data_IF_018134110054
#
_entry.id   IF_018134110054
#
_cell.length_a   1.000
_cell.length_b   1.000
_cell.length_c   1.000
_cell.angle_alpha   90.00
_cell.angle_beta   90.00
_cell.angle_gamma   90.00
#
_symmetry.space_group_name_H-M   'P 1'
#
loop_
_entity.id
_entity.type
_entity.pdbx_description
1 polymer ?
#
# COMPACT_ATOMS: atom_id res chain seq x y z
N UNK A 1 29.35 16.83 -1.07
CA UNK A 1 29.51 16.62 -2.91
C UNK A 1 28.20 17.49 -2.90
N UNK A 2 28.63 18.78 -3.54
CA UNK A 2 27.32 19.66 -3.86
C UNK A 2 26.60 19.52 -5.01
N UNK A 3 25.51 18.99 -5.02
CA UNK A 3 24.76 19.22 -6.26
C UNK A 3 23.83 20.35 -6.47
N UNK A 4 23.33 20.64 -7.40
CA UNK A 4 22.87 21.93 -7.96
C UNK A 4 21.87 21.56 -9.23
N UNK A 5 20.49 22.38 -9.27
CA UNK A 5 19.47 21.79 -9.82
C UNK A 5 19.00 23.61 -10.62
N UNK A 6 18.75 23.02 -11.99
CA UNK A 6 18.16 24.28 -12.61
C UNK A 6 17.07 24.38 -12.95
N UNK A 7 16.22 25.09 -12.93
CA UNK A 7 14.59 25.58 -13.53
C UNK A 7 14.45 26.59 -14.59
N UNK A 8 13.80 26.14 -15.48
CA UNK A 8 13.69 26.59 -16.74
C UNK A 8 12.74 28.02 -16.43
N UNK A 9 13.21 29.25 -15.87
CA UNK A 9 12.30 30.62 -16.11
C UNK A 9 11.51 30.72 -17.07
N UNK A 10 11.59 30.68 -18.02
CA UNK A 10 10.45 31.49 -19.12
C UNK A 10 9.64 30.13 -19.78
N UNK A 11 10.06 28.94 -19.21
CA UNK A 11 9.30 27.87 -19.83
C UNK A 11 8.21 27.28 -18.80
N UNK A 12 8.68 27.24 -16.76
CA UNK A 12 7.75 27.11 -15.94
C UNK A 12 6.19 27.91 -15.96
N UNK A 13 5.00 27.10 -15.62
CA UNK A 13 5.21 26.61 -15.78
C UNK A 13 4.48 25.25 -17.32
N UNK A 14 5.32 24.52 -16.82
CA UNK A 14 5.00 23.62 -18.34
C UNK A 14 3.79 23.18 -18.99
N UNK A 15 3.04 22.18 -17.88
CA UNK A 15 1.38 22.31 -17.88
C UNK A 15 0.46 23.40 -17.28
N UNK A 16 -0.14 23.87 -18.07
CA UNK A 16 -1.30 24.82 -17.35
C UNK A 16 -2.77 24.06 -17.56
N UNK A 17 -3.47 23.70 -16.76
CA UNK A 17 -4.82 23.52 -17.12
C UNK A 17 -5.81 25.19 -16.87
N UNK A 18 -5.95 25.63 -17.60
CA UNK A 18 -7.21 26.36 -17.29
C UNK A 18 -8.26 25.95 -17.24
N UNK A 19 -8.97 24.64 -17.67
CA UNK A 19 -10.67 23.95 -17.37
C UNK A 19 -10.17 23.40 -15.81
N UNK A 20 -9.45 23.01 -14.99
CA UNK A 20 -9.05 22.49 -13.69
C UNK A 20 -9.03 23.27 -12.58
N UNK A 21 -9.67 23.06 -11.55
CA UNK A 21 -9.24 23.86 -10.10
C UNK A 21 -8.04 23.47 -9.91
N UNK A 22 -7.44 25.09 -9.65
CA UNK A 22 -5.65 24.96 -9.83
C UNK A 22 -5.13 24.54 -8.55
N UNK A 23 -6.49 24.24 -6.95
CA UNK A 23 -6.18 23.80 -6.19
C UNK A 23 -6.09 22.34 -5.75
N UNK A 24 -6.89 21.58 -6.77
CA UNK A 24 -6.82 19.85 -6.98
C UNK A 24 -6.34 19.62 -8.55
N UNK A 25 -5.18 19.71 -8.89
CA UNK A 25 -4.20 19.43 -9.84
C UNK A 25 -2.39 19.37 -9.76
N UNK A 26 -1.79 18.65 -9.32
CA UNK A 26 -0.69 18.22 -8.60
C UNK A 26 -0.30 16.90 -8.94
N UNK A 27 1.01 16.38 -8.66
CA UNK A 27 1.87 15.44 -8.53
C UNK A 27 2.04 14.61 -10.15
N UNK A 28 2.96 15.09 -10.62
CA UNK A 28 3.24 14.77 -12.30
C UNK A 28 3.91 13.29 -11.55
N UNK A 29 4.09 12.35 -12.53
CA UNK A 29 4.53 11.25 -12.49
C UNK A 29 5.89 10.89 -13.12
N UNK A 30 6.49 10.12 -13.25
CA UNK A 30 7.43 9.88 -13.93
C UNK A 30 7.28 9.61 -15.16
N UNK A 31 7.43 10.38 -16.42
CA UNK A 31 7.17 9.89 -17.87
C UNK A 31 7.27 8.98 -18.61
N UNK A 32 6.45 8.07 -19.46
CA UNK A 32 6.90 7.10 -20.33
C UNK A 32 6.68 7.42 -22.01
N UNK A 33 7.98 7.17 -22.83
CA UNK A 33 7.78 6.92 -23.86
C UNK A 33 7.28 6.31 -24.45
N UNK A 34 6.42 6.30 -25.53
CA UNK A 34 5.19 5.25 -26.26
C UNK A 34 6.12 5.33 -27.21
N UNK A 35 5.42 3.91 -28.08
CA UNK A 35 5.98 3.65 -29.52
C UNK A 35 5.70 4.44 -30.72
N UNK A 36 5.24 5.73 -30.40
CA UNK A 36 4.48 6.43 -31.35
C UNK A 36 5.44 7.69 -31.47
N UNK A 37 6.53 7.63 -30.39
CA UNK A 37 7.28 8.69 -30.45
C UNK A 37 6.72 10.00 -29.23
N UNK A 38 6.34 9.64 -28.87
CA UNK A 38 5.57 10.46 -27.79
C UNK A 38 5.73 10.39 -26.01
N UNK A 39 6.42 11.23 -25.40
CA UNK A 39 6.13 11.24 -23.81
C UNK A 39 4.73 11.34 -23.45
N UNK A 40 4.64 10.12 -22.54
CA UNK A 40 3.22 10.61 -21.64
C UNK A 40 3.63 11.13 -20.34
N UNK A 41 2.84 11.61 -19.62
CA UNK A 41 3.09 11.84 -18.34
C UNK A 41 1.36 11.58 -17.42
N UNK A 42 0.97 11.45 -15.86
CA UNK A 42 -0.02 11.90 -15.53
C UNK A 42 -0.07 12.85 -14.36
N UNK A 43 -1.42 13.42 -14.64
CA UNK A 43 -1.55 14.44 -13.18
C UNK A 43 -2.67 14.26 -12.31
N UNK A 44 -2.61 14.02 -11.58
CA UNK A 44 -3.75 13.86 -10.25
C UNK A 44 -4.45 14.80 -10.22
N UNK A 45 -5.76 14.69 -10.49
CA UNK A 45 -7.19 15.91 -10.03
C UNK A 45 -8.36 15.07 -9.72
N UNK A 46 -9.67 15.80 -9.59
CA UNK A 46 -11.05 15.78 -9.16
C UNK A 46 -11.87 16.78 -9.96
N UNK A 47 -12.30 15.81 -10.31
CA UNK A 47 -13.71 16.65 -10.77
C UNK A 47 -15.47 16.42 -10.25
N UNK A 48 -15.92 17.51 -9.78
CA UNK A 48 -16.85 16.98 -8.66
C UNK A 48 -16.32 16.04 -7.38
N UNK A 49 -16.86 14.74 -7.36
CA UNK A 49 -16.48 13.93 -6.54
C UNK A 49 -15.75 12.86 -7.07
N UNK A 50 -15.55 13.00 -8.35
CA UNK A 50 -14.77 11.77 -9.01
C UNK A 50 -13.09 12.12 -9.27
N UNK A 51 -12.83 11.37 -8.67
CA UNK A 51 -11.06 11.20 -8.83
C UNK A 51 -10.24 11.32 -10.53
N UNK A 52 -9.34 11.60 -11.08
CA UNK A 52 -9.03 11.62 -12.82
C UNK A 52 -7.35 11.80 -12.16
N UNK A 53 -6.75 11.07 -13.43
CA UNK A 53 -5.54 10.92 -13.56
C UNK A 53 -5.57 11.34 -14.97
N UNK A 54 -5.39 12.67 -15.47
CA UNK A 54 -5.43 13.61 -16.43
C UNK A 54 -3.94 12.86 -17.22
N UNK A 55 -3.96 12.62 -18.40
CA UNK A 55 -3.04 12.28 -19.35
C UNK A 55 -2.77 13.75 -20.25
N UNK A 56 -1.22 13.64 -20.33
CA UNK A 56 -0.67 14.54 -21.11
C UNK A 56 0.40 14.02 -22.20
N UNK A 57 0.53 14.29 -23.29
CA UNK A 57 1.47 14.18 -24.20
C UNK A 57 2.66 15.24 -24.16
N UNK A 58 3.52 14.66 -25.07
CA UNK A 58 5.05 15.84 -25.49
C UNK A 58 5.74 15.00 -26.19
N UNK A 59 6.58 15.32 -27.51
CA UNK A 59 7.53 15.11 -28.42
C UNK A 59 8.75 15.36 -27.97
N UNK A 60 8.96 16.42 -26.74
CA UNK A 60 9.49 17.47 -26.47
C UNK A 60 10.47 17.54 -25.04
N UNK A 61 9.35 16.67 -24.33
CA UNK A 61 9.45 17.16 -22.91
C UNK A 61 9.23 18.68 -22.25
N UNK A 62 9.02 19.69 -23.13
CA UNK A 62 8.59 20.67 -22.80
C UNK A 62 7.15 21.60 -23.11
N UNK A 63 6.93 20.85 -24.28
CA UNK A 63 5.54 21.22 -24.77
C UNK A 63 4.22 19.92 -24.05
N UNK A 64 3.85 20.18 -23.53
CA UNK A 64 2.46 19.29 -22.86
C UNK A 64 1.16 19.58 -23.87
N UNK A 65 0.52 18.47 -23.96
CA UNK A 65 -1.27 19.04 -24.41
C UNK A 65 -1.62 17.84 -23.53
N UNK A 66 -2.47 18.53 -22.86
CA UNK A 66 -3.30 17.32 -22.29
C UNK A 66 -4.25 16.36 -23.57
N UNK A 67 -4.59 15.21 -23.46
CA UNK A 67 -5.61 14.58 -24.14
C UNK A 67 -6.74 14.79 -24.15
N UNK A 68 -7.37 14.21 -24.56
CA UNK A 68 -8.75 14.67 -24.81
C UNK A 68 -10.02 13.66 -23.83
N UNK A 69 -9.35 12.77 -23.12
CA UNK A 69 -9.60 11.63 -22.28
C UNK A 69 -8.68 11.68 -21.44
N UNK A 70 -8.76 11.39 -19.54
CA UNK A 70 -7.92 10.85 -19.02
C UNK A 70 -7.76 9.04 -18.73
N UNK A 71 -6.33 8.90 -18.99
CA UNK A 71 -6.45 7.64 -18.80
C UNK A 71 -7.36 6.86 -17.94
N UNK A 72 -8.02 7.16 -16.90
CA UNK A 72 -8.69 6.59 -16.04
C UNK A 72 -9.61 7.81 -15.12
N UNK A 73 -10.36 7.27 -14.24
CA UNK A 73 -11.26 8.06 -13.57
C UNK A 73 -12.30 7.31 -12.76
N UNK A 74 -12.21 7.56 -11.53
CA UNK A 74 -13.43 6.78 -10.83
C UNK A 74 -14.27 7.93 -10.27
N UNK A 75 -16.02 7.52 -10.24
CA UNK A 75 -16.78 8.64 -9.13
C UNK A 75 -16.96 7.78 -7.87
N UNK A 76 -17.28 9.02 -6.56
CA UNK A 76 -17.13 8.59 -5.78
C UNK A 76 -15.62 8.56 -4.78
N UNK A 77 -14.79 8.67 -5.35
CA UNK A 77 -13.33 8.87 -5.07
C UNK A 77 -12.38 9.56 -4.69
N UNK A 78 -12.98 10.62 -4.44
CA UNK A 78 -12.51 12.24 -4.24
C UNK A 78 -11.31 12.34 -5.07
N UNK A 79 -10.16 13.45 -4.24
CA UNK A 79 -9.09 13.92 -5.26
C UNK A 79 -8.20 12.50 -5.45
N UNK A 80 -7.46 12.16 -6.26
CA UNK A 80 -6.44 11.58 -6.56
C UNK A 80 -5.10 12.66 -6.68
N UNK A 81 -4.63 12.29 -5.75
CA UNK A 81 -2.87 12.30 -5.43
C UNK A 81 -1.91 11.22 -5.87
N UNK A 82 -1.06 12.09 -5.86
CA UNK A 82 0.80 11.13 -6.20
C UNK A 82 -0.18 9.90 -7.23
N UNK A 83 -0.20 10.11 -8.37
CA UNK A 83 -0.51 8.90 -9.49
C UNK A 83 0.83 8.28 -9.74
N UNK A 84 0.89 6.93 -9.95
CA UNK A 84 1.83 6.84 -10.49
C UNK A 84 1.19 5.35 -11.71
N UNK A 85 2.16 5.11 -12.36
CA UNK A 85 1.63 4.10 -13.55
C UNK A 85 2.83 3.05 -14.52
N UNK A 86 2.77 2.20 -14.22
CA UNK A 86 4.24 1.51 -14.85
C UNK A 86 4.01 -0.38 -14.81
N UNK A 87 4.47 -0.59 -15.91
CA UNK A 87 4.42 -2.09 -16.07
C UNK A 87 4.76 -3.28 -15.34
N UNK A 88 4.38 -4.28 -14.91
CA UNK A 88 4.48 -5.57 -14.10
C UNK A 88 4.74 -6.32 -15.00
N UNK A 89 5.74 -7.36 -15.08
CA UNK A 89 5.69 -8.59 -15.68
C UNK A 89 4.53 -9.43 -15.14
N UNK A 90 3.95 -10.54 -15.93
CA UNK A 90 3.08 -11.58 -15.34
C UNK A 90 3.92 -12.45 -14.87
N UNK A 91 5.23 -12.77 -15.60
CA UNK A 91 5.66 -14.26 -14.78
C UNK A 91 7.71 -13.89 -14.56
N UNK A 92 7.21 -13.14 -13.31
CA UNK A 92 9.21 -12.97 -12.80
C UNK A 92 9.38 -11.99 -13.63
N UNK A 93 10.93 -11.50 -13.97
CA UNK A 93 11.24 -10.10 -14.48
C UNK A 93 12.19 -11.15 -15.59
N UNK A 94 11.58 -11.71 -16.54
CA UNK A 94 12.51 -11.78 -18.01
C UNK A 94 11.27 -10.55 -19.00
N UNK A 95 12.82 -10.18 -19.69
CA UNK A 95 12.28 -9.50 -21.03
C UNK A 95 11.16 -10.53 -21.99
N UNK A 96 10.20 -9.83 -22.53
CA UNK A 96 9.71 -10.59 -23.94
C UNK A 96 8.03 -11.06 -23.07
N UNK A 97 8.31 -11.17 -21.61
CA UNK A 97 7.21 -11.40 -21.09
C UNK A 97 6.04 -10.26 -21.01
N UNK A 98 4.58 -11.29 -20.95
CA UNK A 98 3.44 -10.65 -21.27
C UNK A 98 3.33 -9.40 -19.66
N UNK A 99 2.89 -8.16 -19.87
CA UNK A 99 2.85 -7.01 -19.15
C UNK A 99 1.52 -6.86 -19.05
N UNK A 100 1.44 -6.42 -17.19
CA UNK A 100 0.39 -5.80 -16.80
C UNK A 100 0.57 -4.69 -16.24
N UNK A 101 -0.56 -3.73 -16.53
CA UNK A 101 -0.23 -2.07 -15.96
C UNK A 101 -0.61 -1.82 -14.57
N UNK A 102 -0.11 -1.37 -13.85
CA UNK A 102 -0.22 -0.89 -12.14
C UNK A 102 -0.58 0.51 -12.15
N UNK A 103 -2.01 1.12 -12.06
CA UNK A 103 -2.31 2.22 -11.75
C UNK A 103 -2.69 2.34 -10.01
N UNK A 104 -1.63 3.18 -9.63
CA UNK A 104 -1.47 3.75 -8.26
C UNK A 104 -2.01 4.94 -7.69
N UNK A 105 -3.03 5.28 -6.83
CA UNK A 105 -3.06 6.37 -6.58
C UNK A 105 -3.50 6.80 -5.15
N UNK A 106 -2.82 7.97 -4.55
CA UNK A 106 -3.55 8.52 -3.02
C UNK A 106 -5.42 9.08 -3.46
N UNK A 107 -5.63 8.37 -2.23
CA UNK A 107 -7.34 8.80 -2.36
C UNK A 107 -7.58 10.00 -1.10
N UNK A 108 -7.56 11.30 -1.30
CA UNK A 108 -7.31 12.15 -0.37
C UNK A 108 -8.39 11.70 0.93
N UNK A 109 -9.86 11.37 0.33
CA UNK A 109 -10.49 11.50 1.51
C UNK A 109 -10.38 10.40 2.43
N UNK A 110 -9.96 9.07 1.51
CA UNK A 110 -9.65 7.87 3.01
C UNK A 110 -7.66 7.88 3.45
N UNK A 111 -7.16 9.07 2.79
CA UNK A 111 -5.70 9.09 3.55
C UNK A 111 -5.09 7.12 2.91
N UNK A 112 -5.73 7.03 2.35
CA UNK A 112 -4.61 5.19 1.20
C UNK A 112 -4.64 5.73 0.32
N UNK A 113 -3.38 5.14 -0.28
CA UNK A 113 -2.64 4.20 -1.14
C UNK A 113 -3.75 2.96 -1.84
N UNK A 114 -3.35 3.59 -2.77
CA UNK A 114 -4.68 2.25 -3.71
C UNK A 114 -3.71 2.25 -5.57
N UNK A 115 -3.84 0.79 -5.14
CA UNK A 115 -3.66 -0.07 -6.87
C UNK A 115 -4.55 -0.63 -7.49
N UNK A 116 -4.69 -0.42 -8.83
CA UNK A 116 -5.26 -1.79 -9.34
C UNK A 116 -4.26 -2.28 -10.72
N UNK A 117 -4.37 -3.49 -10.98
CA UNK A 117 -4.07 -4.12 -11.61
C UNK A 117 -5.07 -4.23 -12.78
N UNK A 118 -4.42 -3.99 -13.95
CA UNK A 118 -4.86 -3.68 -15.87
C UNK A 118 -4.41 -3.90 -16.88
N UNK A 119 -4.92 -3.59 -18.18
CA UNK A 119 -4.42 -3.85 -19.31
C UNK A 119 -4.11 -2.03 -19.87
N UNK A 120 -3.34 -1.41 -20.48
CA UNK A 120 -3.00 -0.39 -21.13
C UNK A 120 -3.16 -0.41 -22.93
N UNK A 121 -4.16 -0.22 -23.27
CA UNK A 121 -4.20 0.20 -25.12
C UNK A 121 -3.43 1.81 -25.34
N UNK A 122 -1.93 1.33 -25.64
CA UNK A 122 -1.11 2.08 -25.94
C UNK A 122 -1.31 2.94 -27.42
N UNK A 123 -2.63 2.50 -28.27
CA UNK A 123 -2.97 2.70 -29.40
C UNK A 123 -4.19 3.57 -28.72
N UNK A 124 -4.97 3.75 -27.85
CA UNK A 124 -6.03 4.20 -27.92
C UNK A 124 -5.41 5.28 -26.17
N UNK A 125 -4.39 5.02 -25.44
CA UNK A 125 -4.01 5.77 -24.71
C UNK A 125 -5.52 5.77 -23.42
N UNK A 126 -5.59 4.42 -23.67
CA UNK A 126 -6.92 3.89 -22.69
C UNK A 126 -6.05 2.95 -21.36
N UNK A 127 -6.69 3.15 -20.01
CA UNK A 127 -6.33 1.75 -19.54
C UNK A 127 -7.62 1.30 -18.54
N UNK A 128 -7.55 0.16 -18.67
CA UNK A 128 -9.10 -0.52 -18.36
C UNK A 128 -8.69 -2.27 -16.85
N UNK A 129 -8.72 -1.62 -16.27
CA UNK A 129 -8.74 -2.53 -14.73
C UNK A 129 -9.18 -3.45 -15.22
N UNK A 130 -8.57 -4.77 -14.61
CA UNK A 130 -8.93 -5.88 -14.74
C UNK A 130 -10.00 -6.54 -13.50
N UNK A 131 -10.97 -7.04 -13.92
CA UNK A 131 -12.37 -6.97 -13.13
C UNK A 131 -12.10 -8.02 -11.93
N UNK A 132 -10.79 -8.27 -11.47
CA UNK A 132 -10.21 -9.23 -10.28
C UNK A 132 -10.14 -7.82 -9.22
N UNK A 133 -9.52 -6.82 -9.96
CA UNK A 133 -8.92 -5.28 -8.82
C UNK A 133 -10.38 -4.58 -9.00
N UNK A 134 -10.33 -4.03 -7.31
CA UNK A 134 -11.43 -3.48 -6.49
C UNK A 134 -11.42 -1.94 -7.12
N UNK A 135 -11.92 -1.08 -8.38
CA UNK A 135 -11.59 -0.16 -8.49
C UNK A 135 -12.42 1.02 -7.83
N UNK A 136 -11.60 1.67 -6.71
CA UNK A 136 -11.83 2.22 -5.11
C UNK A 136 -11.66 1.77 -4.03
N UNK A 137 -12.02 2.27 -3.38
CA UNK A 137 -11.58 2.16 -1.41
C UNK A 137 -12.51 0.18 -1.26
N UNK A 138 -13.32 0.10 -1.92
CA UNK A 138 -13.66 -0.96 -1.75
C UNK A 138 -13.12 -2.15 -1.59
N UNK A 139 -11.89 -2.60 -2.06
CA UNK A 139 -10.95 -3.87 -1.82
C UNK A 139 -11.00 -4.30 -1.00
N UNK A 140 -11.02 -3.71 0.42
CA UNK A 140 -11.17 -3.89 2.13
C UNK A 140 -12.42 -4.67 2.54
N UNK A 141 -13.55 -4.50 1.53
CA UNK A 141 -14.33 -5.03 1.95
C UNK A 141 -14.76 -6.28 2.05
N UNK A 142 -14.03 -7.08 2.46
CA UNK A 142 -15.12 -8.41 2.25
C UNK A 142 -16.40 -8.31 3.53
N UNK A 143 -17.73 -8.66 2.85
CA UNK A 143 -18.98 -8.09 2.89
C UNK A 143 -19.03 -9.51 4.42
N UNK A 144 -19.60 -8.90 5.39
CA UNK A 144 -20.20 -9.74 6.77
C UNK A 144 -20.60 -11.12 6.37
N UNK A 145 -20.16 -11.57 6.59
CA UNK A 145 -20.90 -13.05 6.42
C UNK A 145 -20.39 -14.60 7.52
N UNK A 146 -21.66 -15.44 7.55
CA UNK A 146 -21.78 -16.16 9.00
C UNK A 146 -20.24 -16.86 9.34
N UNK A 147 -18.92 -16.22 10.01
CA UNK A 147 -17.87 -16.79 9.98
C UNK A 147 -17.95 -17.75 10.94
N UNK A 148 -17.57 -19.36 11.18
CA UNK A 148 -17.65 -19.29 12.52
C UNK A 148 -16.11 -19.06 13.31
N UNK A 149 -15.99 -18.96 14.43
CA UNK A 149 -14.87 -18.51 15.49
C UNK A 149 -13.83 -19.63 14.85
N UNK A 150 -13.01 -19.23 14.20
CA UNK A 150 -11.26 -20.31 13.49
C UNK A 150 -10.40 -20.33 14.91
N UNK A 151 -8.81 -19.94 14.23
CA UNK A 151 -7.72 -20.13 15.16
C UNK A 151 -7.37 -18.92 15.43
N UNK A 152 -6.80 -18.23 16.58
CA UNK A 152 -5.70 -17.11 16.70
C UNK A 152 -6.58 -16.46 17.65
N UNK A 153 -6.59 -15.30 18.10
CA UNK A 153 -5.50 -14.62 17.82
C UNK A 153 -3.54 -15.08 17.69
N UNK A 154 -2.88 -14.93 16.95
CA UNK A 154 -1.53 -15.73 17.27
C UNK A 154 -0.52 -14.71 16.37
N UNK A 155 0.80 -14.46 17.26
CA UNK A 155 1.33 -13.65 16.47
C UNK A 155 2.90 -13.04 17.17
N UNK A 156 2.94 -11.82 17.28
CA UNK A 156 4.30 -11.02 17.83
C UNK A 156 3.31 -10.24 18.86
N UNK A 157 3.74 -9.72 19.90
CA UNK A 157 4.28 -8.79 20.82
C UNK A 157 5.56 -8.01 20.69
N UNK A 158 5.32 -6.91 19.78
CA UNK A 158 6.39 -6.01 19.18
C UNK A 158 6.38 -4.86 20.08
N UNK A 159 7.32 -4.48 20.53
CA UNK A 159 7.66 -2.89 21.13
C UNK A 159 7.00 -3.07 22.52
N UNK A 160 7.15 -4.29 23.21
CA UNK A 160 6.79 -4.70 24.30
C UNK A 160 7.30 -4.18 25.29
N UNK A 161 6.66 -4.08 26.68
CA UNK A 161 7.67 -4.19 28.17
C UNK A 161 7.33 -5.73 28.32
N UNK A 162 8.19 -5.52 29.63
CA UNK A 162 8.67 -6.57 30.45
C UNK A 162 7.20 -7.33 31.27
N UNK A 163 6.28 -6.47 31.38
CA UNK A 163 5.03 -6.75 32.07
C UNK A 163 3.86 -6.53 30.99
N UNK A 164 4.27 -6.46 30.27
CA UNK A 164 2.80 -5.95 28.85
C UNK A 164 2.19 -5.02 29.22
N UNK A 165 2.17 -3.84 30.07
CA UNK A 165 1.92 -2.69 30.20
C UNK A 165 1.56 -1.85 29.33
N UNK A 166 2.70 -1.67 28.44
CA UNK A 166 2.87 -1.32 26.66
C UNK A 166 3.37 -3.15 25.55
N UNK A 167 2.30 -2.49 24.38
CA UNK A 167 2.80 -3.58 23.20
C UNK A 167 2.05 -3.66 22.17
N UNK A 168 2.59 -3.82 20.97
CA UNK A 168 1.98 -3.39 19.68
C UNK A 168 1.76 -5.17 18.78
N UNK A 169 0.76 -6.03 19.21
CA UNK A 169 0.56 -7.11 18.66
C UNK A 169 0.26 -7.10 17.10
N UNK A 170 0.83 -7.73 16.61
CA UNK A 170 1.02 -7.71 14.77
C UNK A 170 0.53 -9.56 14.82
N UNK A 171 -0.60 -10.06 13.87
CA UNK A 171 -1.30 -11.30 14.71
C UNK A 171 -2.36 -11.67 13.19
N UNK A 172 -2.00 -13.28 13.29
CA UNK A 172 -3.67 -14.07 12.29
C UNK A 172 -4.60 -14.08 13.04
N UNK A 173 -5.78 -13.83 12.57
CA UNK A 173 -6.59 -14.20 12.83
C UNK A 173 -7.49 -15.22 11.09
N UNK A 174 -7.87 -16.75 11.50
CA UNK A 174 -8.14 -17.67 10.61
C UNK A 174 -9.44 -17.80 11.54
N UNK A 175 -10.56 -17.71 9.87
CA UNK A 175 -11.33 -18.08 10.04
C UNK A 175 -12.22 -19.21 9.23
N UNK A 176 -12.94 -20.38 9.39
CA UNK A 176 -13.41 -21.52 8.75
C UNK A 176 -14.82 -20.59 8.20
N UNK A 177 -14.51 -21.37 6.55
CA UNK A 177 -15.79 -21.56 5.65
C UNK A 177 -16.14 -22.44 5.29
N UNK A 178 -17.00 -23.17 4.64
CA UNK A 178 -16.79 -24.85 3.88
C UNK A 178 -16.50 -25.67 3.60
N UNK A 179 -15.17 -24.31 2.18
CA UNK A 179 -14.39 -25.07 1.05
C UNK A 179 -13.13 -24.29 1.41
N UNK A 180 -13.15 -23.36 2.05
CA UNK A 180 -11.75 -21.97 2.14
C UNK A 180 -12.01 -21.74 4.07
N UNK A 181 -10.43 -21.71 4.19
CA UNK A 181 -9.91 -20.51 4.78
C UNK A 181 -10.23 -19.17 4.70
N UNK A 182 -10.11 -18.01 6.04
CA UNK A 182 -10.32 -17.25 5.70
C UNK A 182 -9.37 -15.90 6.65
N UNK A 183 -8.03 -15.58 5.84
CA UNK A 183 -7.25 -15.11 6.78
C UNK A 183 -7.24 -14.01 7.17
N UNK A 184 -7.11 -13.05 8.40
CA UNK A 184 -6.81 -11.59 8.30
C UNK A 184 -5.46 -11.36 9.13
N UNK A 185 -4.47 -10.36 8.36
CA UNK A 185 -3.67 -9.68 9.27
C UNK A 185 -4.14 -8.56 9.82
N UNK A 186 -3.65 -8.83 11.07
CA UNK A 186 -3.55 -7.38 11.81
C UNK A 186 -2.89 -6.90 12.88
N UNK A 187 -2.84 -5.62 13.30
CA UNK A 187 -2.03 -4.60 13.67
C UNK A 187 -2.45 -3.68 14.59
N UNK A 188 -2.65 -3.94 16.11
CA UNK A 188 -3.51 -3.03 16.59
C UNK A 188 -2.50 -2.40 17.74
N UNK A 189 -2.71 -0.91 17.41
CA UNK A 189 -1.69 0.04 18.50
C UNK A 189 -2.54 0.14 19.45
N UNK A 190 -3.68 0.01 20.08
CA UNK A 190 -4.37 0.49 20.91
C UNK A 190 -3.36 0.39 22.53
N UNK A 191 -2.82 -0.68 22.94
CA UNK A 191 -1.79 -1.57 23.68
C UNK A 191 -0.51 -0.47 23.63
N UNK A 192 0.08 0.07 22.90
CA UNK A 192 1.03 0.37 21.89
C UNK A 192 1.58 1.62 22.79
N UNK A 193 0.71 2.35 23.53
CA UNK A 193 1.40 3.19 24.80
C UNK A 193 0.75 3.74 25.54
N UNK A 194 1.42 4.02 26.76
CA UNK A 194 0.31 5.13 28.33
C UNK A 194 -0.11 5.97 27.81
N UNK A 195 0.57 6.84 26.18
CA UNK A 195 0.12 8.38 26.22
C UNK A 195 -1.07 8.30 25.49
N UNK A 196 -2.41 9.07 26.29
CA UNK A 196 -3.42 8.90 26.20
C UNK A 196 -3.94 10.07 24.72
N UNK A 197 -2.86 10.99 24.06
CA UNK A 197 -3.55 11.85 23.19
C UNK A 197 -2.84 11.38 21.67
N UNK A 198 -2.27 9.86 21.58
CA UNK A 198 -2.07 9.25 20.74
C UNK A 198 -2.87 9.01 19.60
N UNK A 199 -2.83 9.00 18.31
CA UNK A 199 -3.38 8.07 17.19
C UNK A 199 -2.72 6.63 17.39
N UNK A 200 -3.74 6.17 17.72
CA UNK A 200 -3.71 4.40 18.47
C UNK A 200 -4.71 3.83 16.94
N UNK A 201 -4.64 3.47 15.80
CA UNK A 201 -5.56 2.92 14.96
C UNK A 201 -5.41 1.48 14.70
N UNK A 202 -6.29 0.27 14.47
CA UNK A 202 -6.14 -0.65 14.39
C UNK A 202 -6.47 -0.61 12.82
N UNK A 203 -4.95 -1.80 12.05
CA UNK A 203 -4.93 -2.48 10.80
C UNK A 203 -5.54 -3.70 10.49
N UNK A 204 -6.03 -4.44 9.84
CA UNK A 204 -6.83 -5.64 9.60
C UNK A 204 -6.59 -5.66 7.88
N UNK A 205 -6.27 -6.60 7.51
CA UNK A 205 -6.09 -6.68 6.16
C UNK A 205 -6.35 -8.28 5.17
N UNK A 206 -7.22 -9.06 5.07
CA UNK A 206 -7.19 -9.76 4.09
C UNK A 206 -6.11 -10.33 3.47
N UNK A 207 -5.45 -11.97 3.88
CA UNK A 207 -4.70 -12.48 3.53
C UNK A 207 -4.75 -13.12 2.22
N UNK A 208 -4.16 -13.55 1.33
CA UNK A 208 -4.48 -14.43 0.21
C UNK A 208 -3.68 -15.49 0.11
N UNK A 209 -3.91 -16.40 1.20
CA UNK A 209 -3.05 -17.58 1.39
C UNK A 209 -3.96 -19.19 1.37
N UNK A 210 -3.24 -20.13 0.82
CA UNK A 210 -4.40 -21.65 0.92
C UNK A 210 -3.70 -22.00 1.85
N UNK A 211 -4.65 -22.24 2.65
CA UNK A 211 -4.17 -23.26 4.21
C UNK A 211 -4.26 -24.57 3.53
N UNK A 212 -4.81 -25.38 2.53
CA UNK A 212 -5.51 -26.44 2.26
C UNK A 212 -4.01 -26.74 1.77
N UNK A 213 -3.19 -26.78 1.83
CA UNK A 213 -2.06 -27.70 1.24
C UNK A 213 -1.05 -28.05 2.20
N UNK A 214 -0.57 -26.61 2.86
CA UNK A 214 0.85 -27.18 4.11
C UNK A 214 0.64 -26.62 5.02
N UNK A 215 -1.09 -25.72 5.45
CA UNK A 215 -1.09 -25.35 7.05
C UNK A 215 -0.33 -24.20 7.21
N UNK A 216 0.25 -24.06 6.93
CA UNK A 216 1.33 -22.47 7.41
C UNK A 216 1.31 -21.27 6.75
N UNK A 217 1.75 -20.62 7.62
CA UNK A 217 1.48 -19.01 7.00
C UNK A 217 2.69 -18.19 7.56
N UNK A 218 3.56 -17.45 7.07
CA UNK A 218 4.59 -16.74 7.55
C UNK A 218 4.50 -15.48 7.91
N UNK A 219 5.23 -14.72 9.04
CA UNK A 219 4.51 -13.57 9.01
C UNK A 219 6.16 -12.99 9.43
N UNK A 220 6.64 -11.88 8.49
CA UNK A 220 7.90 -11.05 9.43
C UNK A 220 7.91 -9.79 10.02
N UNK A 221 8.14 -8.94 10.79
CA UNK A 221 7.85 -7.84 11.04
C UNK A 221 9.49 -7.21 10.70
N UNK A 222 9.54 -5.78 10.49
CA UNK A 222 10.83 -4.91 10.97
C UNK A 222 10.27 -4.12 11.67
N UNK A 223 11.08 -3.77 13.07
CA UNK A 223 10.90 -3.12 13.99
C UNK A 223 11.65 -2.25 14.20
N UNK A 224 11.61 -0.94 14.01
CA UNK A 224 12.84 0.60 13.78
C UNK A 224 11.87 1.28 15.51
N UNK A 225 12.35 1.26 16.56
CA UNK A 225 11.68 2.07 17.24
C UNK A 225 10.67 2.75 17.17
N UNK A 226 10.02 3.65 16.41
CA UNK A 226 8.38 4.25 16.24
C UNK A 226 7.78 3.32 15.23
N UNK A 227 8.14 2.73 14.35
CA UNK A 227 8.01 1.97 13.07
C UNK A 227 8.19 0.71 13.28
N UNK A 228 6.75 -0.23 12.65
CA UNK A 228 6.62 -2.20 12.61
C UNK A 228 5.87 -1.99 11.55
N UNK A 229 6.91 -2.57 10.37
CA UNK A 229 6.48 -2.75 9.10
C UNK A 229 5.98 -4.17 9.19
N UNK A 230 5.29 -5.23 8.65
CA UNK A 230 5.17 -6.07 8.96
C UNK A 230 4.19 -6.85 7.40
N UNK A 231 4.85 -7.84 6.97
CA UNK A 231 4.77 -8.92 5.82
C UNK A 231 3.91 -10.50 6.16
N UNK A 232 2.94 -10.45 5.90
CA UNK A 232 1.99 -11.70 5.74
C UNK A 232 2.16 -12.33 4.46
N UNK A 233 2.27 -13.53 4.59
CA UNK A 233 2.30 -14.77 3.56
C UNK A 233 3.51 -14.30 2.76
N UNK A 234 4.89 -14.13 3.15
CA UNK A 234 5.79 -13.40 1.87
C UNK A 234 5.83 -12.02 1.32
N UNK A 235 4.61 -11.39 1.52
CA UNK A 235 4.94 -10.09 1.72
C UNK A 235 3.58 -10.11 0.57
N UNK A 236 2.32 -10.64 0.39
CA UNK A 236 1.46 -10.98 -0.33
C UNK A 236 0.71 -9.41 0.17
N UNK A 237 0.54 -9.50 1.77
CA UNK A 237 -0.50 -8.53 2.36
C UNK A 237 0.80 -7.87 3.66
N UNK A 238 0.68 -6.34 3.13
CA UNK A 238 1.31 -5.71 4.49
C UNK A 238 0.67 -4.52 5.21
N UNK A 239 1.74 -4.37 6.13
CA UNK A 239 0.71 -3.35 7.06
C UNK A 239 2.20 -2.54 7.84
N UNK A 240 2.20 -1.46 7.65
CA UNK A 240 3.08 -0.55 8.47
C UNK A 240 2.02 -0.05 9.42
N UNK A 241 2.95 0.20 10.46
CA UNK A 241 1.92 1.79 11.87
C UNK A 241 2.70 1.78 12.64
N UNK A 242 2.83 3.22 13.11
CA UNK A 242 3.53 3.90 14.12
C UNK A 242 3.60 3.79 14.99
N UNK A 243 3.79 3.75 16.31
CA UNK A 243 3.68 3.75 17.56
C UNK A 243 4.69 4.46 18.75
N UNK A 244 4.04 5.17 19.62
CA UNK A 244 5.20 5.65 20.35
C UNK A 244 4.99 5.28 21.89
N UNK A 245 5.74 4.17 22.21
CA UNK A 245 5.53 3.44 23.84
C UNK A 245 6.73 4.81 24.39
N UNK A 246 5.94 4.60 25.36
CA UNK A 246 6.13 5.10 26.57
C UNK A 246 7.88 4.80 27.38
N UNK A 247 7.43 3.35 27.72
CA UNK A 247 8.62 2.46 28.47
C UNK A 247 8.71 1.33 27.63
N UNK A 248 8.51 0.81 26.51
CA UNK A 248 9.44 -0.17 25.59
C UNK A 248 9.98 0.63 24.39
N UNK A 249 10.62 1.31 25.19
CA UNK A 249 11.92 1.74 24.25
C UNK A 249 13.41 1.05 24.89
N UNK A 250 14.38 1.56 23.24
CA UNK A 250 15.65 1.04 23.91
C UNK A 250 15.90 -0.52 24.28
N UNK A 251 16.39 -0.62 25.11
CA UNK A 251 16.92 -1.82 26.07
C UNK A 251 15.60 -2.26 27.05
N UNK A 252 14.57 -1.51 27.08
CA UNK A 252 13.22 -1.90 27.77
C UNK A 252 12.21 -2.59 27.14
N UNK A 253 12.48 -2.27 25.84
CA UNK A 253 11.49 -3.26 24.39
C UNK A 253 12.13 -4.83 24.56
N UNK A 254 11.05 -5.20 24.00
CA UNK A 254 10.73 -6.90 24.66
C UNK A 254 10.24 -7.39 23.34
N UNK A 255 10.51 -8.54 22.76
CA UNK A 255 9.76 -9.22 21.46
C UNK A 255 9.18 -10.46 21.83
N UNK A 256 7.84 -10.30 22.35
CA UNK A 256 7.46 -12.33 22.15
C UNK A 256 6.40 -12.48 21.04
N UNK A 257 6.78 -13.84 21.40
CA UNK A 257 5.57 -15.20 20.25
C UNK A 257 4.25 -15.04 20.93
N UNK A 258 3.27 -14.96 20.75
CA UNK A 258 1.63 -15.20 21.65
C UNK A 258 0.82 -16.41 20.78
N UNK A 259 0.17 -16.84 21.76
CA UNK A 259 -0.89 -17.58 20.99
C UNK A 259 -2.60 -17.51 22.18
N UNK A 260 -3.21 -16.38 21.90
CA UNK A 260 -4.37 -16.45 22.54
C UNK A 260 -5.16 -16.69 21.82
N UNK A 261 -5.58 -18.33 20.88
CA UNK A 261 -6.75 -18.41 20.63
C UNK A 261 -6.82 -20.25 21.52
N UNK A 262 -7.93 -20.78 21.45
CA UNK A 262 -8.09 -21.97 22.18
C UNK A 262 -7.77 -22.79 21.15
N UNK A 263 -7.34 -23.09 19.80
CA UNK A 263 -6.24 -23.94 19.31
C UNK A 263 -4.87 -23.73 19.34
N UNK A 264 -4.08 -25.46 19.59
CA UNK A 264 -2.86 -24.86 19.65
C UNK A 264 -1.84 -24.25 18.51
N UNK A 265 -1.06 -23.59 18.15
CA UNK A 265 -0.09 -23.43 17.09
C UNK A 265 1.46 -23.62 17.32
N UNK A 266 1.87 -24.33 16.55
CA UNK A 266 3.21 -24.43 16.51
C UNK A 266 3.96 -23.28 15.40
N UNK A 267 5.13 -23.09 16.40
CA UNK A 267 6.20 -22.26 15.79
C UNK A 267 6.82 -23.18 15.15
N UNK A 268 7.08 -23.59 13.74
CA UNK A 268 7.92 -24.28 12.92
C UNK A 268 9.61 -23.69 13.00
N UNK A 269 9.46 -22.55 12.89
CA UNK A 269 10.62 -21.70 12.78
C UNK A 269 10.96 -20.06 13.13
N UNK A 270 11.64 -20.02 13.32
CA UNK A 270 11.81 -18.42 14.46
C UNK A 270 13.07 -17.72 13.80
N UNK A 271 13.33 -17.05 13.76
CA UNK A 271 14.71 -16.17 13.85
C UNK A 271 14.71 -14.37 13.67
N UNK A 272 15.69 -14.37 14.88
CA UNK A 272 15.00 -12.60 15.08
C UNK A 272 16.41 -12.71 14.64
N UNK A 273 17.32 -11.24 14.31
CA UNK A 273 18.30 -10.45 14.18
C UNK A 273 17.91 -9.27 14.47
N UNK A 274 19.31 -8.64 15.61
CA UNK A 274 19.21 -7.68 15.83
C UNK A 274 19.80 -6.78 14.57
N UNK A 275 19.45 -5.56 14.47
CA UNK A 275 19.44 -4.53 13.01
C UNK A 275 20.21 -3.70 13.84
N UNK A 276 21.59 -3.28 12.87
CA UNK A 276 22.51 -2.32 13.07
C UNK A 276 22.38 -0.64 12.81
N UNK A 277 21.77 0.41 13.36
CA UNK A 277 21.97 1.88 12.87
C UNK A 277 22.71 1.66 11.10
N UNK A 278 21.99 2.63 10.30
CA UNK A 278 22.07 2.88 9.28
C UNK A 278 23.11 4.22 8.93
N UNK A 279 23.39 4.51 8.62
CA UNK A 279 24.11 5.90 8.28
C UNK A 279 23.48 6.59 7.24
N UNK A 280 22.60 7.64 7.77
CA UNK A 280 21.68 8.21 6.34
C UNK A 280 22.13 9.56 6.72
N UNK A 281 22.99 10.06 5.28
CA UNK A 281 23.42 11.12 4.89
C UNK A 281 22.60 11.94 4.23
#
# INVERSE_FOLDING_TARGET
MTHFWVKPDKLNPVVVDKDVNHTEFRDPTAAWWGKDGHWRMLVGSVRKRRGIAYLYGSKDFMTWVQAKHPIHSKGGTGMWECPNFYPVSVIGNVVGNPVKYVLKNNLDDTKFDYYNVGTYMEDKDRYVPDNTSVDGWGGLRGGVQNYRVGVGPFGLLTLATQNLEEFTPVFFRVFKSPNKHIVLLCSDARSSSLKSDLYKPQFAVFVDVDLTVDKKISLRSLIDHSVVESFGAGGKTNILSRVYPELAVMNQAHLFVFNNGTEPIVVQNLKAWSMISTDIK
#
